data_IF_129297674774
#
_entry.id   IF_129297674774
#
_cell.length_a   1.000
_cell.length_b   1.000
_cell.length_c   1.000
_cell.angle_alpha   90.00
_cell.angle_beta   90.00
_cell.angle_gamma   90.00
#
_symmetry.space_group_name_H-M   'P 1'
#
loop_
_entity.id
_entity.type
_entity.pdbx_description
1 polymer ?
#
# COMPACT_ATOMS: atom_id res chain seq x y z
N UNK A 1 -9.35 9.79 -7.78
CA UNK A 1 -8.83 9.26 -8.87
C UNK A 1 -9.75 8.18 -9.20
N UNK A 2 -10.51 8.20 -10.87
CA UNK A 2 -11.01 7.20 -11.50
C UNK A 2 -10.78 6.95 -12.87
N UNK A 3 -11.03 5.95 -13.34
CA UNK A 3 -10.58 5.22 -14.81
C UNK A 3 -11.88 6.31 -15.54
N UNK A 4 -11.41 6.89 -16.87
CA UNK A 4 -12.42 7.49 -17.45
C UNK A 4 -12.56 5.89 -18.75
N UNK A 5 -13.76 5.78 -19.10
CA UNK A 5 -14.39 4.83 -19.66
C UNK A 5 -15.15 5.23 -21.15
N UNK A 6 -15.07 4.80 -22.16
CA UNK A 6 -15.76 5.05 -23.52
C UNK A 6 -16.14 3.34 -23.73
N UNK A 7 -17.94 3.26 -23.25
CA UNK A 7 -18.29 2.23 -23.14
C UNK A 7 -17.58 0.98 -21.82
N UNK A 8 -16.92 0.01 -22.84
CA UNK A 8 -16.13 -1.10 -21.85
C UNK A 8 -14.58 -0.36 -22.27
N UNK A 9 -14.36 0.81 -23.23
CA UNK A 9 -12.67 0.64 -22.84
C UNK A 9 -12.24 1.89 -21.85
N UNK A 10 -10.99 1.37 -21.47
CA UNK A 10 -10.19 2.40 -20.38
C UNK A 10 -9.87 3.58 -21.51
N UNK A 11 -10.64 5.14 -21.87
CA UNK A 11 -9.70 6.09 -22.05
C UNK A 11 -8.47 6.74 -21.53
N UNK A 12 -8.40 6.67 -20.06
CA UNK A 12 -7.99 7.74 -19.44
C UNK A 12 -8.01 7.90 -17.97
N UNK A 13 -7.73 8.34 -17.36
CA UNK A 13 -7.77 8.56 -15.87
C UNK A 13 -8.08 10.16 -15.25
N UNK A 14 -9.00 10.27 -14.61
CA UNK A 14 -9.17 11.22 -13.66
C UNK A 14 -8.35 11.39 -11.86
N UNK A 15 -7.80 12.32 -11.73
CA UNK A 15 -6.99 12.69 -10.75
C UNK A 15 -7.35 13.89 -9.70
N UNK A 16 -6.49 14.40 -8.85
CA UNK A 16 -7.11 15.54 -8.15
C UNK A 16 -5.16 16.22 -8.33
N UNK A 17 -5.35 17.26 -8.68
CA UNK A 17 -4.22 18.24 -9.26
C UNK A 17 -4.35 19.50 -7.92
N UNK A 18 -3.17 19.72 -7.20
CA UNK A 18 -2.59 20.32 -6.26
C UNK A 18 -2.32 21.55 -6.72
N UNK A 19 -2.68 22.03 -7.39
CA UNK A 19 -2.21 23.44 -7.98
C UNK A 19 -3.52 24.30 -8.52
N UNK A 20 -3.33 25.48 -8.39
CA UNK A 20 -4.78 26.62 -8.98
C UNK A 20 -5.93 26.36 -9.06
N UNK A 21 -6.75 26.04 -7.93
CA UNK A 21 -8.31 25.63 -7.75
C UNK A 21 -8.72 25.18 -8.84
N UNK A 22 -8.00 24.17 -9.55
CA UNK A 22 -8.91 22.99 -10.08
C UNK A 22 -9.01 21.87 -9.00
N UNK A 23 -9.95 20.94 -8.94
CA UNK A 23 -10.04 19.56 -8.25
C UNK A 23 -9.69 18.79 -8.71
N UNK A 24 -9.77 18.74 -10.54
CA UNK A 24 -10.15 17.71 -10.93
C UNK A 24 -9.42 17.65 -12.26
N UNK A 25 -7.99 17.14 -12.70
CA UNK A 25 -7.47 16.72 -13.65
C UNK A 25 -7.55 15.36 -14.58
N UNK A 26 -7.76 15.20 -15.79
CA UNK A 26 -7.33 14.20 -16.57
C UNK A 26 -6.40 14.08 -17.77
N UNK A 27 -6.17 12.59 -17.89
CA UNK A 27 -5.20 12.46 -18.63
C UNK A 27 -5.75 11.09 -19.92
N UNK A 28 -5.77 11.50 -20.81
CA UNK A 28 -6.10 10.64 -21.95
C UNK A 28 -4.81 9.33 -21.91
N UNK A 29 -5.36 8.23 -22.53
CA UNK A 29 -4.49 7.36 -22.98
C UNK A 29 -4.68 6.71 -24.16
N UNK A 30 -3.78 6.85 -25.15
CA UNK A 30 -4.48 6.39 -26.56
C UNK A 30 -3.92 4.60 -26.23
N UNK A 31 -3.12 4.02 -25.86
CA UNK A 31 -2.88 2.96 -25.74
C UNK A 31 -4.11 2.39 -24.61
N UNK A 32 -3.22 1.58 -23.51
CA UNK A 32 -3.91 1.19 -22.51
C UNK A 32 -3.89 2.07 -20.76
N UNK A 33 -4.59 1.42 -20.58
CA UNK A 33 -4.66 2.39 -18.27
C UNK A 33 -3.86 1.15 -17.89
N UNK A 34 -3.37 1.07 -16.99
CA UNK A 34 -2.39 -0.15 -16.21
C UNK A 34 -2.28 0.44 -15.01
N UNK A 35 -3.25 -0.34 -13.90
CA UNK A 35 -3.28 0.21 -12.55
C UNK A 35 -2.62 -0.69 -11.69
N UNK A 36 -1.59 0.26 -11.01
CA UNK A 36 -0.51 -0.65 -10.21
C UNK A 36 -0.16 0.14 -9.08
N UNK A 37 -1.42 0.70 -8.38
CA UNK A 37 -1.58 0.96 -7.10
C UNK A 37 -1.64 -0.08 -5.98
N UNK A 38 -0.85 -1.30 -6.07
CA UNK A 38 -0.75 -2.75 -5.44
C UNK A 38 -2.03 -2.87 -5.31
N UNK A 39 -1.87 -4.30 -3.76
CA UNK A 39 -3.27 -5.26 -3.80
C UNK A 39 -3.65 -3.94 -2.63
N UNK A 40 -4.14 -3.10 -2.25
CA UNK A 40 -4.75 -2.38 -1.25
C UNK A 40 -5.49 -1.35 -2.90
N UNK A 41 -4.78 -0.42 -3.35
CA UNK A 41 -5.60 0.70 -3.74
C UNK A 41 -6.17 0.38 -5.50
N UNK A 42 -5.40 -0.62 -5.96
CA UNK A 42 -5.70 -1.03 -7.11
C UNK A 42 -7.59 -1.71 -6.95
N UNK A 43 -7.55 -2.41 -6.35
CA UNK A 43 -9.07 -2.73 -6.29
C UNK A 43 -10.08 -1.38 -5.60
N UNK A 44 -9.37 -1.05 -4.76
CA UNK A 44 -10.56 0.20 -4.47
C UNK A 44 -10.55 1.24 -5.84
N UNK A 45 -9.70 1.48 -6.30
CA UNK A 45 -9.71 2.18 -7.73
C UNK A 45 -10.37 1.49 -9.06
N UNK A 46 -10.25 -0.03 -8.85
CA UNK A 46 -11.76 -0.53 -9.48
C UNK A 46 -12.94 -0.21 -9.33
N UNK A 47 -12.93 -0.73 -7.83
CA UNK A 47 -14.49 -0.27 -7.72
C UNK A 47 -14.92 1.17 -7.38
N UNK A 48 -14.15 1.98 -7.32
CA UNK A 48 -14.70 3.51 -7.71
C UNK A 48 -14.76 3.70 -9.23
N UNK A 49 -14.59 3.21 -10.12
CA UNK A 49 -14.46 3.09 -11.86
C UNK A 49 -15.37 2.56 -11.91
N UNK A 50 -16.60 1.87 -11.02
CA UNK A 50 -17.21 1.09 -12.01
C UNK A 50 -17.21 -0.15 -12.53
N UNK A 51 -15.66 -0.91 -11.80
CA UNK A 51 -15.40 -1.99 -12.21
C UNK A 51 -15.36 -3.36 -10.49
N UNK A 52 -16.53 -3.93 -10.45
CA UNK A 52 -16.28 -4.35 -8.84
C UNK A 52 -17.75 -5.37 -8.87
N UNK A 53 -17.50 -5.41 -7.66
CA UNK A 53 -18.87 -6.40 -6.73
C UNK A 53 -20.56 -6.13 -7.30
N UNK A 54 -21.29 -6.30 -8.01
CA UNK A 54 -22.15 -5.27 -8.33
C UNK A 54 -23.38 -5.02 -7.02
N UNK A 55 -23.22 -6.02 -6.02
CA UNK A 55 -23.94 -5.47 -4.80
C UNK A 55 -23.27 -4.06 -4.30
N UNK A 56 -21.94 -4.16 -4.05
CA UNK A 56 -20.99 -3.02 -4.00
C UNK A 56 -21.25 -1.70 -4.57
N UNK A 57 -21.30 -1.63 -5.53
CA UNK A 57 -21.10 -0.51 -6.71
C UNK A 57 -22.64 -0.18 -6.70
N UNK A 58 -23.71 -1.13 -6.37
CA UNK A 58 -25.16 -0.05 -6.23
C UNK A 58 -25.01 0.67 -4.61
N UNK A 59 -24.74 -0.41 -3.87
CA UNK A 59 -24.25 0.36 -2.71
C UNK A 59 -24.00 1.53 -2.40
N UNK A 60 -22.88 2.16 -3.12
CA UNK A 60 -22.20 2.78 -3.50
C UNK A 60 -22.63 3.75 -3.98
N UNK A 61 -23.56 3.52 -4.78
CA UNK A 61 -24.07 4.72 -6.03
C UNK A 61 -23.21 4.36 -7.19
N UNK A 62 -22.70 3.77 -7.72
CA UNK A 62 -21.83 4.01 -8.38
C UNK A 62 -22.42 3.20 -9.73
N UNK A 63 -21.87 3.81 -10.96
CA UNK A 63 -22.39 3.46 -12.79
C UNK A 63 -21.62 1.84 -12.85
N UNK A 64 -22.47 1.15 -13.18
CA UNK A 64 -21.84 -0.34 -13.57
C UNK A 64 -21.12 -0.09 -14.76
N UNK A 65 -20.23 -0.11 -14.57
CA UNK A 65 -19.13 -0.67 -16.08
C UNK A 65 -18.98 -2.55 -16.18
N UNK A 66 -18.48 -2.44 -15.35
CA UNK A 66 -18.09 -4.17 -15.03
C UNK A 66 -18.17 -4.89 -13.70
N UNK A 67 -19.47 -6.04 -13.77
CA UNK A 67 -19.56 -6.10 -12.68
C UNK A 67 -18.48 -7.81 -12.38
N UNK A 68 -17.50 -7.33 -11.57
CA UNK A 68 -16.77 -8.50 -11.55
C UNK A 68 -16.75 -8.73 -9.65
N UNK A 69 -17.23 -10.09 -9.33
CA UNK A 69 -16.94 -10.23 -8.13
C UNK A 69 -15.81 -10.27 -7.27
N UNK A 70 -14.43 -10.54 -8.06
CA UNK A 70 -13.04 -11.08 -7.23
C UNK A 70 -12.35 -9.65 -7.26
N UNK A 71 -13.07 -8.30 -7.66
CA UNK A 71 -12.33 -7.03 -7.38
C UNK A 71 -12.21 -7.15 -5.60
N UNK A 72 -11.32 -7.04 -4.85
CA UNK A 72 -11.34 -6.58 -3.62
C UNK A 72 -11.07 -7.54 -2.86
N UNK A 73 -11.49 -8.86 -3.45
CA UNK A 73 -11.69 -10.07 -2.57
C UNK A 73 -9.87 -11.17 -2.66
N UNK A 74 -9.64 -12.03 -2.06
CA UNK A 74 -8.71 -12.71 -1.82
C UNK A 74 -7.21 -12.31 -1.73
N UNK A 75 -7.59 -10.85 -0.70
CA UNK A 75 -6.33 -10.22 -0.06
C UNK A 75 -5.54 -11.05 0.81
N UNK A 76 -4.60 -11.51 1.10
CA UNK A 76 -3.59 -12.24 1.75
C UNK A 76 -2.28 -11.44 1.87
N UNK A 77 -2.02 -11.82 3.18
CA UNK A 77 -0.77 -11.11 3.95
C UNK A 77 -0.09 -12.05 5.02
N UNK A 78 1.31 -11.71 4.99
CA UNK A 78 1.76 -12.49 5.66
C UNK A 78 1.75 -11.84 7.16
N UNK A 79 1.02 -13.15 7.79
CA UNK A 79 0.70 -13.31 9.62
C UNK A 79 1.99 -12.82 10.50
N UNK A 80 2.03 -11.81 10.90
CA UNK A 80 3.54 -11.37 11.75
C UNK A 80 3.16 -11.65 13.21
N UNK A 81 3.78 -12.70 14.13
CA UNK A 81 3.16 -13.04 15.35
C UNK A 81 4.20 -13.00 16.38
N UNK A 82 4.43 -11.65 16.71
CA UNK A 82 5.89 -11.18 17.50
C UNK A 82 5.75 -12.17 18.71
N UNK A 83 7.04 -13.13 19.28
CA UNK A 83 6.93 -13.61 20.55
C UNK A 83 7.75 -13.27 21.32
N UNK A 84 7.25 -12.43 22.54
CA UNK A 84 7.95 -11.56 23.40
C UNK A 84 8.38 -12.53 24.87
N UNK A 85 9.88 -13.07 25.38
CA UNK A 85 9.80 -13.32 25.93
C UNK A 85 11.31 -12.70 26.83
N UNK A 86 11.40 -12.77 28.07
CA UNK A 86 12.00 -12.54 28.86
C UNK A 86 13.32 -13.24 29.33
N UNK A 87 14.44 -12.54 29.11
CA UNK A 87 15.94 -13.01 29.21
C UNK A 87 16.42 -12.19 30.45
N UNK A 88 17.52 -13.72 30.97
CA UNK A 88 18.19 -12.89 32.57
C UNK A 88 18.65 -12.23 32.49
N UNK A 89 19.78 -11.89 30.77
CA UNK A 89 21.10 -11.16 30.44
C UNK A 89 19.94 -10.02 29.34
N UNK A 90 20.22 -8.83 29.76
CA UNK A 90 20.18 -7.80 28.86
C UNK A 90 20.68 -7.83 27.23
N UNK A 91 20.94 -8.69 26.73
CA UNK A 91 21.17 -9.26 24.91
C UNK A 91 20.16 -8.89 24.05
N UNK A 92 18.84 -8.56 24.60
CA UNK A 92 18.12 -8.77 23.88
C UNK A 92 18.09 -7.35 22.82
N UNK A 93 17.48 -7.46 21.34
CA UNK A 93 17.35 -6.39 20.83
C UNK A 93 16.24 -5.62 21.00
N UNK A 94 16.16 -4.58 21.87
CA UNK A 94 14.74 -3.86 21.48
C UNK A 94 14.76 -2.27 21.12
N UNK A 95 13.46 -1.97 20.98
CA UNK A 95 13.67 -0.71 19.80
C UNK A 95 14.25 0.39 20.70
N UNK A 96 14.59 0.39 21.69
CA UNK A 96 15.63 1.50 22.58
C UNK A 96 16.62 1.44 22.13
N UNK A 97 17.68 0.11 21.59
CA UNK A 97 18.78 -0.04 21.33
C UNK A 97 19.16 0.25 20.30
N UNK A 98 17.80 -0.46 19.27
CA UNK A 98 18.08 0.37 17.99
C UNK A 98 17.91 1.71 17.58
N UNK A 99 17.40 2.62 17.75
CA UNK A 99 17.22 4.15 17.93
C UNK A 99 18.14 4.79 18.72
N UNK A 100 19.21 3.83 19.46
CA UNK A 100 20.46 4.42 19.93
C UNK A 100 21.57 4.91 19.01
N UNK A 101 21.86 6.31 18.72
CA UNK A 101 22.58 6.60 18.04
C UNK A 101 24.24 6.12 18.69
N UNK A 102 24.45 5.64 19.60
CA UNK A 102 25.94 4.96 19.81
C UNK A 102 26.00 3.66 19.35
N UNK A 103 24.85 2.87 19.70
CA UNK A 103 24.98 1.46 19.15
C UNK A 103 24.95 1.43 17.36
N UNK A 104 24.34 2.21 16.96
CA UNK A 104 23.99 2.39 15.62
C UNK A 104 25.79 2.21 15.19
N UNK A 105 26.17 3.67 15.41
CA UNK A 105 27.81 3.89 15.43
C UNK A 105 28.52 2.47 15.14
N UNK A 106 28.35 1.95 16.72
CA UNK A 106 29.10 0.46 16.78
C UNK A 106 29.19 -0.13 16.10
N UNK A 107 27.84 -0.27 15.43
CA UNK A 107 27.30 -1.75 14.61
C UNK A 107 28.18 -1.20 13.83
N UNK A 108 28.17 0.03 12.76
CA UNK A 108 28.73 0.04 11.30
C UNK A 108 30.19 0.53 11.31
N UNK A 109 30.86 0.87 12.45
CA UNK A 109 32.12 1.22 12.36
C UNK A 109 33.25 -0.26 13.19
N UNK A 110 31.92 -1.30 14.09
CA UNK A 110 33.06 -2.24 15.03
C UNK A 110 32.77 -3.59 14.36
N UNK A 111 32.46 -3.39 13.12
CA UNK A 111 32.12 -5.13 12.16
C UNK A 111 31.56 -5.68 12.30
N UNK A 112 30.41 -5.19 12.77
CA UNK A 112 28.56 -6.48 12.57
C UNK A 112 28.86 -7.02 13.86
N UNK A 113 29.36 -6.69 15.05
CA UNK A 113 29.26 -7.38 16.37
C UNK A 113 27.81 -6.59 16.36
N UNK A 114 27.05 -7.60 16.64
CA UNK A 114 25.71 -6.93 17.37
C UNK A 114 25.66 -6.18 18.07
N UNK A 115 24.57 -5.29 18.34
CA UNK A 115 23.88 -4.60 19.37
C UNK A 115 23.79 -5.10 21.10
N UNK A 116 25.06 -5.63 21.57
CA UNK A 116 24.92 -6.30 22.99
C UNK A 116 25.79 -5.84 23.56
N UNK A 117 26.08 -5.62 24.41
CA UNK A 117 27.47 -5.47 25.38
C UNK A 117 28.99 -6.47 24.75
N UNK A 118 29.61 -5.68 24.57
CA UNK A 118 31.02 -6.65 24.31
C UNK A 118 31.88 -7.86 25.09
N UNK A 119 31.61 -7.89 25.95
CA UNK A 119 31.60 -8.97 27.08
C UNK A 119 30.48 -10.39 27.15
N UNK A 120 30.80 -10.49 25.82
CA UNK A 120 31.22 -12.71 25.92
C UNK A 120 32.68 -12.60 25.23
#
# INVERSE_FOLDING_TARGET
MQVVWDGKRAVGVEFIQWDNARLNGTVYARGEVILSGGAINTPLLLTHSGVGPKHVLKKLQIPVVSPLKGVGSNLQDHLNLPLYVSLEKPVSLNLAKLRTISNLWNYFFNSGKGMGPSYL
#
